data_IF_066642403368
#
_entry.id   IF_066642403368
#
_cell.length_a   1.000
_cell.length_b   1.000
_cell.length_c   1.000
_cell.angle_alpha   90.00
_cell.angle_beta   90.00
_cell.angle_gamma   90.00
#
_symmetry.space_group_name_H-M   'P 1'
#
loop_
_entity.id
_entity.type
_entity.pdbx_description
1 polymer ?
#
# COMPACT_ATOMS: atom_id res chain seq x y z
N UNK A 1 -10.67 -0.48 -14.04
CA UNK A 1 -11.10 -0.80 -12.63
C UNK A 1 -10.28 -1.80 -12.44
N UNK A 2 -9.93 -2.36 -10.60
CA UNK A 2 -8.87 -3.24 -10.96
C UNK A 2 -9.24 -3.44 -8.80
N UNK A 3 -8.65 -4.87 -8.88
CA UNK A 3 -9.01 -4.80 -7.22
C UNK A 3 -7.78 -5.37 -6.40
N UNK A 4 -7.53 -4.84 -5.57
CA UNK A 4 -6.27 -4.78 -4.90
C UNK A 4 -6.81 -5.94 -3.14
N UNK A 5 -5.91 -6.54 -2.67
CA UNK A 5 -6.09 -7.14 -1.08
C UNK A 5 -6.13 -5.68 -0.08
N UNK A 6 -6.80 -6.14 0.55
CA UNK A 6 -7.27 -4.91 1.83
C UNK A 6 -6.39 -5.23 2.97
N UNK A 7 -5.38 -4.27 3.76
CA UNK A 7 -4.35 -4.28 4.46
C UNK A 7 -4.93 -5.09 5.90
N UNK A 8 -6.73 -4.43 6.22
CA UNK A 8 -7.02 -4.88 7.68
C UNK A 8 -7.77 -6.56 7.78
N UNK A 9 -8.41 -6.83 6.85
CA UNK A 9 -8.57 -8.56 6.61
C UNK A 9 -8.59 -8.89 5.73
N UNK A 10 -7.63 -8.33 4.82
CA UNK A 10 -7.31 -9.46 3.50
C UNK A 10 -8.30 -9.99 1.89
N UNK A 11 -9.55 -9.12 2.31
CA UNK A 11 -10.48 -8.81 1.86
C UNK A 11 -10.03 -8.18 0.59
N UNK A 12 -11.30 -8.09 -0.85
CA UNK A 12 -11.13 -7.21 -1.53
C UNK A 12 -11.29 -5.75 -1.32
N UNK A 13 -10.08 -4.87 -2.27
CA UNK A 13 -10.79 -3.42 -2.00
C UNK A 13 -11.05 -3.46 -3.73
N UNK A 14 -12.08 -2.65 -4.15
CA UNK A 14 -12.40 -2.18 -5.52
C UNK A 14 -11.85 -0.87 -5.69
N UNK A 15 -11.03 -0.13 -6.96
CA UNK A 15 -10.30 0.52 -7.14
C UNK A 15 -10.65 1.38 -8.63
N UNK A 16 -10.72 2.40 -8.71
CA UNK A 16 -11.33 2.96 -9.86
C UNK A 16 -10.07 3.49 -10.21
N UNK A 17 -10.20 3.80 -11.69
CA UNK A 17 -8.48 4.58 -12.33
C UNK A 17 -8.41 6.22 -11.94
N UNK A 18 -9.89 6.45 -11.69
CA UNK A 18 -10.03 8.06 -12.06
C UNK A 18 -10.06 8.16 -10.30
N UNK A 19 -10.30 7.14 -9.35
CA UNK A 19 -10.13 7.84 -7.89
C UNK A 19 -8.72 7.36 -7.44
N UNK A 20 -8.38 8.35 -6.09
CA UNK A 20 -7.28 8.33 -5.35
C UNK A 20 -7.36 6.79 -4.40
N UNK A 21 -8.49 5.87 -4.42
CA UNK A 21 -8.61 5.11 -3.30
C UNK A 21 -9.47 4.30 -3.59
N UNK A 22 -10.10 3.56 -2.50
CA UNK A 22 -11.06 2.94 -2.37
C UNK A 22 -11.21 2.07 -0.95
N UNK A 23 -12.55 1.34 -1.15
CA UNK A 23 -13.14 0.78 0.55
C UNK A 23 -13.63 -0.49 0.45
N UNK A 24 -12.48 -1.51 1.45
CA UNK A 24 -13.19 -2.86 1.42
C UNK A 24 -14.36 -3.44 0.89
N UNK A 25 -14.35 -4.06 0.53
CA UNK A 25 -16.16 -4.44 0.33
C UNK A 25 -16.20 -5.71 1.41
N UNK A 26 -14.96 -5.61 2.25
CA UNK A 26 -15.82 -7.19 3.10
C UNK A 26 -15.35 -6.46 4.75
N UNK A 27 -15.18 -5.41 5.28
CA UNK A 27 -14.41 -4.58 6.27
C UNK A 27 -14.94 -3.40 6.35
N UNK A 28 -15.23 -2.35 5.15
CA UNK A 28 -15.17 -0.98 5.11
C UNK A 28 -14.23 -0.07 5.63
N UNK A 29 -12.72 -1.36 5.51
CA UNK A 29 -11.70 0.04 5.80
C UNK A 29 -11.22 0.80 4.34
N UNK A 30 -10.99 1.86 4.54
CA UNK A 30 -10.16 2.51 3.19
C UNK A 30 -9.21 2.20 3.19
N UNK A 31 -9.15 2.66 2.04
CA UNK A 31 -7.55 1.86 1.05
C UNK A 31 -7.48 3.29 -0.15
N UNK A 32 -6.22 3.28 0.01
CA UNK A 32 -5.77 4.85 -0.64
C UNK A 32 -4.20 4.42 -1.93
N UNK A 33 -4.37 4.49 -2.93
CA UNK A 33 -3.50 4.39 -3.97
C UNK A 33 -2.27 4.86 -3.56
N UNK A 34 -1.22 3.91 -3.20
CA UNK A 34 0.04 4.15 -2.96
C UNK A 34 0.46 5.00 -4.23
N UNK A 35 1.10 6.33 -3.76
CA UNK A 35 1.46 7.71 -4.80
C UNK A 35 3.24 6.95 -4.86
N UNK A 36 3.57 5.89 -5.75
CA UNK A 36 4.70 5.83 -6.95
C UNK A 36 5.65 5.64 -6.20
N UNK A 37 5.83 5.58 -4.65
CA UNK A 37 6.91 5.67 -3.52
C UNK A 37 6.71 4.95 -2.21
N UNK A 38 7.53 3.98 -2.02
CA UNK A 38 7.29 3.42 -1.09
C UNK A 38 6.41 3.38 0.24
N UNK A 39 5.50 3.96 0.08
CA UNK A 39 4.70 4.70 1.06
C UNK A 39 5.11 4.77 2.97
N UNK A 40 5.64 3.52 2.84
CA UNK A 40 5.99 3.10 4.75
C UNK A 40 7.18 3.93 4.76
N UNK A 41 8.25 3.62 3.36
CA UNK A 41 9.61 4.70 4.19
C UNK A 41 9.49 5.98 3.61
N UNK A 42 8.64 7.15 3.56
CA UNK A 42 8.56 8.02 3.77
C UNK A 42 8.01 8.58 4.97
N UNK A 43 7.37 7.93 5.84
CA UNK A 43 7.09 8.29 7.04
C UNK A 43 7.55 7.45 8.43
N UNK A 44 7.97 6.13 8.09
CA UNK A 44 8.39 5.55 9.17
C UNK A 44 10.01 5.58 9.66
N UNK A 45 9.85 5.88 11.23
CA UNK A 45 10.92 6.04 12.01
C UNK A 45 12.19 4.63 11.67
N UNK A 46 11.52 3.40 11.51
CA UNK A 46 12.44 2.46 10.91
C UNK A 46 12.89 2.33 9.53
N UNK A 47 12.55 2.96 8.64
CA UNK A 47 12.17 3.77 6.98
C UNK A 47 13.80 3.02 6.59
N UNK A 48 15.26 4.00 7.23
CA UNK A 48 16.09 4.13 7.17
C UNK A 48 16.88 2.60 7.07
N UNK A 49 16.51 1.92 7.98
CA UNK A 49 16.78 0.07 8.24
C UNK A 49 16.10 -0.66 7.55
N UNK A 50 15.05 -0.42 6.81
CA UNK A 50 14.35 -0.76 5.49
C UNK A 50 15.29 -0.72 4.36
N UNK A 51 15.55 0.57 4.34
CA UNK A 51 16.30 0.84 2.87
C UNK A 51 17.53 0.51 2.51
N UNK A 52 18.45 0.31 4.19
CA UNK A 52 19.64 -0.77 4.26
C UNK A 52 19.22 -2.39 3.26
N UNK A 53 18.16 -2.65 4.13
CA UNK A 53 17.51 -4.18 3.57
C UNK A 53 17.69 -4.33 2.28
N UNK A 54 16.90 -3.11 1.61
CA UNK A 54 16.55 -3.34 0.44
C UNK A 54 17.56 -2.79 -0.90
N UNK A 55 18.68 -2.21 -0.18
CA UNK A 55 19.73 -1.95 -1.08
C UNK A 55 20.70 -2.88 -1.18
N UNK A 56 21.01 -3.84 0.51
CA UNK A 56 21.89 -5.16 0.03
C UNK A 56 21.64 -6.31 -0.29
N UNK A 57 19.97 -6.01 -1.12
CA UNK A 57 19.53 -7.11 -2.00
C UNK A 57 19.99 -7.06 -3.21
N UNK A 58 20.46 -5.88 -3.59
CA UNK A 58 20.98 -5.94 -5.00
C UNK A 58 22.21 -5.85 -5.48
N UNK A 59 22.53 -7.67 -6.38
CA UNK A 59 23.32 -8.12 -6.61
C UNK A 59 25.39 -7.17 -6.08
#
# INVERSE_FOLDING_TARGET
>A
MSYVVCHSCGGSVEVWSDEDGGECLDCGAKWLKPDGGNSCLEYCEYADKCREIVASRKH
#
